data_IF_096179688203
#
_entry.id   IF_096179688203
#
_cell.length_a   1.000
_cell.length_b   1.000
_cell.length_c   1.000
_cell.angle_alpha   90.00
_cell.angle_beta   90.00
_cell.angle_gamma   90.00
#
_symmetry.space_group_name_H-M   'P 1'
#
loop_
_entity.id
_entity.type
_entity.pdbx_description
1 polymer ?
#
# COMPACT_ATOMS: atom_id res chain seq x y z
N UNK A 1 19.86 -10.42 -10.19
CA UNK A 1 18.65 -9.75 -9.18
C UNK A 1 17.37 -10.15 -8.91
N UNK A 2 16.94 -10.44 -7.58
CA UNK A 2 15.75 -11.03 -7.48
C UNK A 2 14.48 -9.92 -8.00
N UNK A 3 13.13 -11.00 -8.06
CA UNK A 3 12.11 -9.74 -8.27
C UNK A 3 11.76 -9.28 -7.09
N UNK A 4 11.88 -9.34 -6.09
CA UNK A 4 11.50 -8.74 -4.81
C UNK A 4 12.43 -7.17 -4.80
N UNK A 5 13.70 -7.33 -5.15
CA UNK A 5 14.48 -6.31 -4.82
C UNK A 5 14.11 -5.29 -6.01
N UNK A 6 14.04 -5.59 -7.64
CA UNK A 6 13.27 -4.66 -8.56
C UNK A 6 11.80 -4.22 -8.48
N UNK A 7 11.27 -5.28 -7.48
CA UNK A 7 10.07 -4.34 -7.29
C UNK A 7 10.48 -2.97 -5.91
N UNK A 8 10.93 -3.92 -5.31
CA UNK A 8 11.62 -2.43 -3.80
C UNK A 8 12.29 -1.32 -4.47
N UNK A 9 12.99 -1.77 -5.71
CA UNK A 9 13.73 -0.48 -6.33
C UNK A 9 12.48 0.68 -6.96
N UNK A 10 11.87 -0.39 -8.06
CA UNK A 10 10.54 0.15 -8.46
C UNK A 10 9.88 1.52 -7.25
N UNK A 11 9.85 0.62 -6.29
CA UNK A 11 8.63 1.70 -4.73
C UNK A 11 9.64 2.96 -4.48
N UNK A 12 11.16 2.46 -4.21
CA UNK A 12 11.79 3.56 -3.74
C UNK A 12 11.64 4.81 -4.87
N UNK A 13 11.16 4.65 -5.61
CA UNK A 13 11.48 6.09 -6.94
C UNK A 13 9.87 6.42 -7.68
N UNK A 14 8.84 5.39 -6.77
CA UNK A 14 6.93 5.97 -7.32
C UNK A 14 7.29 7.35 -6.37
N UNK A 15 6.36 8.19 -7.10
CA UNK A 15 5.63 9.05 -6.16
C UNK A 15 4.35 8.95 -5.94
N UNK A 16 3.41 7.89 -6.55
CA UNK A 16 2.19 7.68 -6.29
C UNK A 16 2.21 5.98 -6.62
N UNK A 17 0.95 5.90 -5.64
CA UNK A 17 0.88 4.28 -5.62
C UNK A 17 -0.91 4.59 -5.49
N UNK A 18 -0.84 3.64 -6.61
CA UNK A 18 -3.07 3.14 -6.51
C UNK A 18 -3.33 2.23 -5.12
N UNK A 19 -3.80 2.92 -4.84
CA UNK A 19 -5.10 1.44 -4.04
C UNK A 19 -6.17 0.94 -4.67
N UNK A 20 -6.57 -0.09 -4.44
CA UNK A 20 -7.39 -0.80 -5.45
C UNK A 20 -8.28 -1.66 -3.98
N UNK A 21 -9.79 -1.26 -4.23
CA UNK A 21 -10.07 -1.75 -2.94
C UNK A 21 -11.38 -2.49 -3.76
N UNK A 22 -12.30 -3.66 -3.59
CA UNK A 22 -13.59 -3.72 -3.28
C UNK A 22 -14.71 -3.11 -2.88
N UNK A 23 -15.56 -2.52 -2.74
CA UNK A 23 -16.61 -1.94 -2.06
C UNK A 23 -17.77 -2.76 -1.55
N UNK A 24 -18.56 -2.58 -0.76
CA UNK A 24 -19.30 -3.51 -0.58
C UNK A 24 -20.52 -3.66 -1.16
N UNK A 25 -20.76 -3.12 -2.60
CA UNK A 25 -21.16 -2.99 -3.65
C UNK A 25 -20.87 -4.36 -4.48
N UNK A 26 -19.71 -4.61 -4.24
CA UNK A 26 -18.78 -5.15 -5.21
C UNK A 26 -18.46 -5.01 -6.32
N UNK A 27 -17.83 -3.47 -6.16
CA UNK A 27 -17.66 -2.82 -7.53
C UNK A 27 -15.93 -2.42 -6.90
N UNK A 28 -15.05 -2.57 -7.97
CA UNK A 28 -13.51 -2.25 -7.35
C UNK A 28 -13.85 -0.66 -7.73
N UNK A 29 -12.88 -0.02 -6.81
CA UNK A 29 -12.80 0.89 -6.49
C UNK A 29 -11.16 1.41 -6.52
N UNK A 30 -10.66 2.60 -7.72
CA UNK A 30 -9.38 2.32 -7.37
C UNK A 30 -9.01 4.40 -7.03
N UNK A 31 -8.07 4.32 -6.15
CA UNK A 31 -7.67 5.52 -5.47
C UNK A 31 -5.90 6.14 -5.46
N UNK A 32 -5.54 6.86 -6.22
CA UNK A 32 -4.40 7.36 -5.76
C UNK A 32 -3.81 8.31 -4.49
N UNK A 33 -3.05 7.10 -3.84
CA UNK A 33 -2.54 8.32 -2.39
C UNK A 33 -1.21 8.04 -2.99
N UNK A 34 -0.46 9.26 -2.52
CA UNK A 34 0.53 9.71 -2.32
C UNK A 34 1.78 8.16 -1.59
N UNK A 35 3.19 8.38 -1.70
CA UNK A 35 3.49 7.64 -1.12
C UNK A 35 3.63 7.20 0.24
N UNK A 36 3.64 5.94 1.03
CA UNK A 36 3.82 5.95 2.19
C UNK A 36 4.64 6.86 3.47
N UNK A 37 4.14 7.29 4.26
CA UNK A 37 4.95 7.65 5.77
C UNK A 37 6.06 6.67 5.68
N UNK A 38 5.59 5.38 6.00
CA UNK A 38 6.84 4.14 6.23
C UNK A 38 6.29 2.93 5.71
N UNK A 39 7.56 2.31 5.44
CA UNK A 39 6.87 0.87 5.05
C UNK A 39 8.65 -0.23 5.70
N UNK A 40 8.16 -1.17 6.00
CA UNK A 40 8.91 -2.22 6.24
C UNK A 40 9.50 -3.51 4.95
N UNK A 41 10.72 -3.03 4.11
CA UNK A 41 10.90 -3.33 2.59
C UNK A 41 9.42 -3.47 1.86
N UNK A 42 8.99 -4.48 1.45
CA UNK A 42 7.37 -5.52 0.46
C UNK A 42 6.64 -5.69 1.47
N UNK A 43 6.75 -5.74 3.28
CA UNK A 43 5.64 -6.91 3.94
C UNK A 43 5.06 -5.79 4.40
N UNK A 44 5.07 -4.25 4.54
CA UNK A 44 4.23 -3.66 5.88
C UNK A 44 4.35 -2.16 4.89
N UNK A 45 3.22 -1.52 4.49
CA UNK A 45 3.27 -0.36 4.39
C UNK A 45 2.21 0.85 4.91
N UNK A 46 2.68 2.29 5.54
CA UNK A 46 1.82 2.45 6.24
C UNK A 46 1.27 4.17 5.46
N UNK A 47 0.08 4.32 5.26
CA UNK A 47 -0.14 5.61 4.46
C UNK A 47 -0.98 6.56 5.57
N UNK A 48 -0.88 7.59 5.25
CA UNK A 48 -1.56 8.74 5.80
C UNK A 48 -2.70 8.74 4.74
N UNK A 49 -4.09 8.82 5.38
CA UNK A 49 -5.12 8.57 4.62
C UNK A 49 -5.84 9.68 4.95
N UNK A 50 -5.46 11.06 5.76
CA UNK A 50 -6.49 12.21 6.45
C UNK A 50 -7.26 12.74 5.23
N UNK A 51 -6.85 13.45 4.24
CA UNK A 51 -7.07 14.16 3.05
C UNK A 51 -7.69 13.39 2.04
N UNK A 52 -7.81 11.80 2.42
CA UNK A 52 -8.67 10.75 1.25
C UNK A 52 -9.97 10.50 2.08
N UNK A 53 -10.87 10.90 0.85
CA UNK A 53 -12.38 10.37 0.99
C UNK A 53 -12.87 8.75 0.87
N UNK A 54 -11.67 8.27 2.43
CA UNK A 54 -12.37 6.91 2.20
C UNK A 54 -13.17 6.66 3.35
N UNK A 55 -14.56 5.85 2.91
CA UNK A 55 -15.38 5.39 4.06
C UNK A 55 -14.64 4.88 4.92
N UNK A 56 -15.56 5.33 6.34
CA UNK A 56 -14.68 3.97 7.37
C UNK A 56 -16.03 2.95 7.37
N UNK A 57 -16.79 3.16 6.94
CA UNK A 57 -17.33 1.63 7.01
C UNK A 57 -16.43 0.26 5.89
N UNK A 58 -15.81 1.09 4.64
CA UNK A 58 -15.16 0.08 3.96
C UNK A 58 -14.22 -0.96 5.83
N UNK A 59 -13.46 -0.43 6.12
CA UNK A 59 -12.78 -1.37 7.22
C UNK A 59 -13.43 -1.79 8.47
N UNK A 60 -14.71 -1.85 8.53
CA UNK A 60 -15.63 -3.17 9.31
C UNK A 60 -15.80 -4.23 9.83
N UNK A 61 -14.95 -4.64 7.97
CA UNK A 61 -14.74 -6.15 8.16
C UNK A 61 -13.15 -6.07 7.30
N UNK A 62 -12.27 -7.58 7.40
CA UNK A 62 -11.29 -7.47 7.29
C UNK A 62 -11.02 -7.67 5.68
N UNK A 63 -10.44 -6.03 5.34
CA UNK A 63 -10.65 -5.58 3.94
C UNK A 63 -9.35 -6.06 3.03
N UNK A 64 -9.65 -6.60 1.76
CA UNK A 64 -8.81 -7.46 1.25
C UNK A 64 -8.42 -6.40 -0.04
N UNK A 65 -7.22 -5.97 -0.20
CA UNK A 65 -6.91 -5.16 -1.89
C UNK A 65 -5.60 -5.10 -2.32
N UNK A 66 -5.43 -4.12 -3.56
CA UNK A 66 -4.03 -4.01 -3.82
C UNK A 66 -3.43 -2.97 -3.84
N UNK A 67 -2.17 -2.63 -3.55
CA UNK A 67 -1.54 -1.57 -4.15
C UNK A 67 -0.64 -1.94 -5.73
N UNK A 68 -0.56 -0.65 -6.24
CA UNK A 68 0.37 -1.02 -7.11
C UNK A 68 1.00 0.24 -8.07
N UNK A 69 1.65 0.03 -8.22
CA UNK A 69 3.57 1.28 -7.94
C UNK A 69 3.85 0.91 -9.90
N UNK A 70 4.66 2.05 -10.26
CA UNK A 70 4.81 1.47 -11.49
C UNK A 70 6.01 3.06 -11.64
N UNK A 71 6.67 2.49 -12.44
CA UNK A 71 7.48 3.55 -13.35
C UNK A 71 7.02 4.31 -14.17
N UNK A 72 7.35 6.29 -14.09
CA UNK A 72 6.48 6.79 -15.68
C UNK A 72 7.18 6.57 -16.64
N UNK A 73 8.37 6.10 -16.96
CA UNK A 73 9.26 5.99 -18.27
C UNK A 73 9.96 4.99 -18.60
N UNK A 74 9.40 3.62 -17.63
CA UNK A 74 9.73 2.10 -18.35
C UNK A 74 8.83 1.80 -18.51
N UNK A 75 8.49 0.56 -19.05
CA UNK A 75 7.38 -0.24 -19.04
C UNK A 75 7.70 -1.70 -17.99
N UNK A 76 7.88 -0.81 -16.53
CA UNK A 76 7.84 -1.72 -15.02
C UNK A 76 6.59 -1.25 -14.87
N UNK A 77 5.91 -2.07 -13.59
CA UNK A 77 4.39 -2.10 -12.89
C UNK A 77 4.45 -3.16 -11.69
N UNK A 78 4.47 -2.67 -10.84
CA UNK A 78 4.15 -4.02 -9.77
C UNK A 78 2.78 -3.99 -8.95
N UNK A 79 2.28 -5.07 -9.02
CA UNK A 79 0.96 -5.13 -8.00
C UNK A 79 1.22 -5.91 -7.13
N UNK A 80 0.87 -5.72 -5.48
CA UNK A 80 0.89 -6.11 -4.62
C UNK A 80 -0.56 -6.65 -4.07
N UNK A 81 -1.09 -7.57 -3.56
CA UNK A 81 -1.95 -7.69 -2.95
C UNK A 81 -1.77 -8.33 -1.33
N UNK A 82 -3.43 -7.96 -0.87
CA UNK A 82 -2.61 -7.49 0.67
C UNK A 82 -3.82 -7.53 1.57
N UNK A 83 -3.42 -7.24 2.57
CA UNK A 83 -4.94 -6.48 4.20
C UNK A 83 -4.78 -5.35 3.89
N UNK A 84 -5.93 -4.62 4.38
CA UNK A 84 -6.04 -3.29 4.54
C UNK A 84 -6.51 -3.30 5.94
N UNK A 85 -6.06 -2.48 7.23
CA UNK A 85 -6.00 -2.36 8.39
C UNK A 85 -6.31 -0.87 8.34
N UNK A 86 -7.20 0.10 9.04
CA UNK A 86 -7.16 1.15 9.67
C UNK A 86 -7.01 0.76 10.80
N UNK A 87 -5.77 1.87 11.46
CA UNK A 87 -5.22 1.78 12.47
C UNK A 87 -6.60 2.62 13.57
N UNK A 88 -6.26 1.85 14.86
CA UNK A 88 -7.02 2.79 15.58
C UNK A 88 -5.55 3.66 16.56
N UNK A 89 -6.07 4.74 17.34
CA UNK A 89 -5.43 5.72 17.74
C UNK A 89 -4.27 5.32 18.48
N UNK A 90 -4.61 4.05 19.77
CA UNK A 90 -3.76 3.34 20.35
C UNK A 90 -2.55 2.65 19.18
N UNK A 91 -2.88 2.03 17.86
CA UNK A 91 -2.48 1.52 17.25
C UNK A 91 -1.11 2.93 16.26
N UNK A 92 -1.66 3.64 16.21
CA UNK A 92 -0.81 4.98 15.54
C UNK A 92 0.32 5.51 16.73
N UNK A 93 0.27 5.18 17.97
CA UNK A 93 1.29 5.83 18.90
C UNK A 93 1.99 4.94 18.77
N UNK A 94 1.85 3.29 18.63
CA UNK A 94 2.69 2.23 18.86
C UNK A 94 3.38 2.19 17.50
N UNK A 95 2.97 2.69 16.85
CA UNK A 95 3.92 2.51 15.26
C UNK A 95 4.94 4.26 15.06
N UNK A 96 4.25 5.24 16.10
CA UNK A 96 4.94 6.22 16.00
C UNK A 96 6.41 6.09 16.53
N UNK A 97 6.46 5.30 17.73
CA UNK A 97 7.82 5.12 18.41
C UNK A 97 8.43 3.58 17.17
N UNK A 98 7.98 3.01 17.15
CA UNK A 98 8.69 1.72 16.60
C UNK A 98 9.31 2.19 15.47
N UNK A 99 8.25 2.88 14.24
CA UNK A 99 9.01 3.14 12.58
C UNK A 99 9.15 4.77 12.58
N UNK A 100 9.28 5.35 13.93
CA UNK A 100 9.83 6.46 13.95
C UNK A 100 9.52 7.33 12.94
N UNK A 101 7.73 7.14 13.08
CA UNK A 101 6.60 8.62 11.88
C UNK A 101 6.20 9.81 13.13
N UNK A 102 5.91 10.55 12.32
CA UNK A 102 5.04 11.58 13.71
C UNK A 102 4.16 12.64 12.92
N UNK A 103 3.22 11.59 12.84
CA UNK A 103 2.08 11.23 12.23
C UNK A 103 1.22 12.82 12.87
N UNK A 104 0.51 13.66 12.57
CA UNK A 104 -0.54 14.28 12.83
C UNK A 104 -1.43 14.09 14.10
N UNK A 105 -1.90 14.54 15.18
CA UNK A 105 -3.02 14.19 15.97
C UNK A 105 -4.42 13.69 15.34
N UNK A 106 -4.85 14.22 14.04
CA UNK A 106 -5.84 13.80 13.24
C UNK A 106 -5.39 13.04 12.24
N UNK A 107 -4.53 12.54 12.20
CA UNK A 107 -3.80 11.50 11.61
C UNK A 107 -4.78 9.94 11.61
N UNK A 108 -5.26 9.94 9.94
CA UNK A 108 -5.73 8.65 10.20
C UNK A 108 -4.87 7.70 9.04
N UNK A 109 -4.64 6.28 9.88
CA UNK A 109 -2.82 5.63 9.49
C UNK A 109 -3.82 4.21 8.50
N UNK A 110 -3.93 4.09 6.99
CA UNK A 110 -3.68 2.70 6.85
C UNK A 110 -2.68 1.62 6.57
N UNK A 111 -2.67 0.52 7.51
CA UNK A 111 -1.51 -0.28 7.32
C UNK A 111 -2.50 -1.45 5.95
N UNK A 112 -1.44 -1.57 5.32
CA UNK A 112 -1.11 -2.31 3.81
C UNK A 112 -0.43 -3.79 4.46
N UNK A 113 -0.83 -4.47 4.85
CA UNK A 113 0.09 -5.80 5.17
C UNK A 113 0.32 -6.69 3.68
N UNK A 114 1.29 -7.36 3.16
CA UNK A 114 1.37 -7.80 1.93
C UNK A 114 1.34 -9.14 2.10
N UNK A 115 0.69 -10.08 0.87
CA UNK A 115 0.95 -11.36 0.83
C UNK A 115 1.34 -12.21 0.08
N UNK A 116 1.62 -11.44 -0.98
CA UNK A 116 2.02 -11.60 -2.38
C UNK A 116 1.79 -10.60 -3.57
N UNK A 117 3.41 -10.82 -4.56
CA UNK A 117 2.87 -9.30 -5.60
C UNK A 117 3.31 -10.40 -6.89
N UNK A 118 3.32 -9.27 -7.97
CA UNK A 118 3.32 -9.35 -9.35
C UNK A 118 3.98 -8.22 -9.80
N UNK A 119 4.94 -8.79 -10.51
CA UNK A 119 6.04 -7.46 -11.15
C UNK A 119 5.90 -8.19 -12.66
N UNK A 120 5.27 -7.10 -13.24
CA UNK A 120 5.36 -6.77 -14.61
C UNK A 120 6.56 -5.86 -15.36
N UNK A 121 7.46 -6.90 -16.18
CA UNK A 121 8.67 -5.82 -16.51
C UNK A 121 8.76 -6.67 -18.20
N UNK A 122 9.05 -5.97 -18.98
CA UNK A 122 9.42 -6.31 -20.41
C UNK A 122 8.40 -7.11 -20.76
N UNK A 123 7.13 -6.69 -20.91
CA UNK A 123 6.12 -7.57 -21.53
C UNK A 123 6.10 -9.13 -20.58
N UNK A 124 6.75 -8.89 -19.63
CA UNK A 124 6.49 -10.72 -19.21
C UNK A 124 5.99 -10.71 -17.19
N UNK A 125 5.29 -11.37 -17.20
CA UNK A 125 4.74 -11.71 -15.87
C UNK A 125 5.27 -12.01 -14.97
N UNK A 126 6.38 -11.49 -13.31
CA UNK A 126 6.82 -12.39 -12.30
C UNK A 126 6.00 -12.59 -11.16
N UNK A 127 5.47 -13.52 -10.70
CA UNK A 127 4.64 -14.00 -9.52
C UNK A 127 6.45 -14.33 -8.19
N UNK A 128 5.72 -13.51 -6.77
CA UNK A 128 6.75 -13.85 -5.78
C UNK A 128 5.78 -13.55 -4.71
N UNK A 129 5.80 -14.44 -3.67
CA UNK A 129 5.60 -14.61 -2.42
C UNK A 129 6.37 -13.25 -1.52
N UNK A 130 5.80 -12.95 -0.69
CA UNK A 130 6.58 -11.23 -0.05
C UNK A 130 7.62 -12.00 1.34
#
# INVERSE_FOLDING_TARGET
>A
MTVKRISLELWEQCKVVVLGIITHEGIPEMKGLVTPISYVGLKTFYFDITNYQIEASFFELPVTGIICYYNQTIFKSVTINGHIHLLTKEEVQHIQISQKINPSAKCQILQFTSQNGTLYSDYKTHLFDI
#
